data_IF_091897184825
#
_entry.id   IF_091897184825
#
_cell.length_a   1.000
_cell.length_b   1.000
_cell.length_c   1.000
_cell.angle_alpha   90.00
_cell.angle_beta   90.00
_cell.angle_gamma   90.00
#
_symmetry.space_group_name_H-M   'P 1'
#
loop_
_entity.id
_entity.type
_entity.pdbx_description
1 polymer ?
#
# COMPACT_ATOMS: atom_id res chain seq x y z
N UNK A 1 22.63 -6.50 3.75
CA UNK A 1 21.66 -5.37 3.90
C UNK A 1 20.71 -5.10 2.59
N UNK A 2 20.51 -5.95 1.52
CA UNK A 2 19.89 -6.28 0.58
C UNK A 2 17.94 -6.65 1.14
N UNK A 3 18.19 -7.44 1.50
CA UNK A 3 16.85 -8.18 1.93
C UNK A 3 15.99 -7.71 3.11
N UNK A 4 16.49 -6.37 3.89
CA UNK A 4 15.29 -5.58 4.55
C UNK A 4 14.23 -4.35 3.61
N UNK A 5 15.54 -3.80 2.52
CA UNK A 5 14.75 -2.86 1.54
C UNK A 5 13.88 -3.67 0.83
N UNK A 6 14.48 -4.98 0.27
CA UNK A 6 13.20 -5.54 -0.36
C UNK A 6 12.40 -5.69 0.13
N UNK A 7 12.17 -6.31 1.17
CA UNK A 7 11.02 -6.78 2.50
C UNK A 7 10.00 -5.11 2.20
N UNK A 8 10.59 -4.12 2.28
CA UNK A 8 10.08 -2.66 2.56
C UNK A 8 9.65 -2.74 0.94
N UNK A 9 9.94 -3.07 -0.30
CA UNK A 9 9.35 -2.64 -0.99
C UNK A 9 8.41 -3.68 -1.96
N UNK A 10 8.44 -4.77 -1.04
CA UNK A 10 7.26 -5.66 -1.36
C UNK A 10 6.09 -5.47 -0.58
N UNK A 11 6.15 -4.74 0.48
CA UNK A 11 4.78 -4.38 1.43
C UNK A 11 4.64 -2.77 0.94
N UNK A 12 5.30 -2.21 -0.26
CA UNK A 12 4.78 -1.18 -0.80
C UNK A 12 4.34 -1.51 -1.88
N UNK A 13 4.67 -2.05 -2.49
CA UNK A 13 3.83 -2.92 -3.92
C UNK A 13 2.85 -3.37 -3.87
N UNK A 14 2.48 -4.44 -2.95
CA UNK A 14 1.17 -4.89 -2.16
C UNK A 14 0.45 -3.49 -1.52
N UNK A 15 0.47 -3.18 -1.24
CA UNK A 15 -0.54 -2.06 -1.02
C UNK A 15 -0.76 -0.94 -2.01
N UNK A 16 0.21 -0.50 -2.15
CA UNK A 16 -0.21 -0.10 -3.95
C UNK A 16 -1.33 -1.07 -5.22
N UNK A 17 -0.62 -1.76 -5.20
CA UNK A 17 -1.47 -3.26 -5.88
C UNK A 17 -3.41 -3.17 -5.05
N UNK A 18 -3.28 -2.86 -4.18
CA UNK A 18 -4.53 -3.07 -3.30
C UNK A 18 -5.08 -2.02 -3.76
N UNK A 19 -4.78 -0.80 -3.23
CA UNK A 19 -4.91 0.85 -3.61
C UNK A 19 -4.90 0.93 -4.99
N UNK A 20 -4.94 0.29 -6.25
CA UNK A 20 -4.68 0.57 -7.47
C UNK A 20 -6.65 -0.45 -7.61
N UNK A 21 -6.48 -1.78 -7.01
CA UNK A 21 -7.55 -1.98 -6.80
C UNK A 21 -9.12 -1.39 -6.60
N UNK A 22 -8.71 -0.69 -5.58
CA UNK A 22 -9.67 0.33 -4.82
C UNK A 22 -9.98 1.26 -5.80
N UNK A 23 -8.74 1.96 -6.58
CA UNK A 23 -9.43 3.24 -7.05
C UNK A 23 -10.23 3.01 -8.38
N UNK A 24 -10.20 1.52 -9.01
CA UNK A 24 -10.55 0.66 -10.45
C UNK A 24 -11.90 0.96 -10.32
N UNK A 25 -12.37 0.10 -8.73
CA UNK A 25 -13.84 0.21 -8.67
C UNK A 25 -14.23 1.43 -8.14
N UNK A 26 -13.85 2.94 -8.21
CA UNK A 26 -14.53 4.05 -7.56
C UNK A 26 -14.93 4.86 -8.97
N UNK A 27 -15.84 5.60 -9.00
CA UNK A 27 -16.79 6.12 -10.47
C UNK A 27 -15.58 6.80 -10.78
N UNK A 28 -15.35 6.44 -12.00
CA UNK A 28 -14.21 7.27 -13.11
C UNK A 28 -14.46 8.65 -13.60
N UNK A 29 -15.77 9.13 -13.13
CA UNK A 29 -15.80 10.87 -13.67
C UNK A 29 -15.71 12.09 -12.50
N UNK A 30 -14.95 11.50 -11.41
CA UNK A 30 -14.88 12.19 -10.66
C UNK A 30 -13.55 13.36 -10.93
N UNK A 31 -14.18 14.33 -10.25
CA UNK A 31 -12.08 15.10 -11.16
C UNK A 31 -11.55 14.93 -9.63
N UNK A 32 -11.77 14.23 -8.52
CA UNK A 32 -10.76 14.19 -7.28
C UNK A 32 -10.26 12.96 -7.12
N UNK A 33 -10.49 12.06 -8.27
CA UNK A 33 -9.60 10.85 -8.40
C UNK A 33 -8.27 11.31 -9.37
N UNK A 34 -8.27 12.56 -9.68
CA UNK A 34 -7.12 12.51 -10.77
C UNK A 34 -6.21 12.75 -9.65
N UNK A 35 -6.33 13.67 -8.74
CA UNK A 35 -5.52 14.56 -7.83
C UNK A 35 -4.89 13.14 -6.59
N UNK A 36 -6.06 12.62 -6.27
CA UNK A 36 -5.83 11.46 -5.29
C UNK A 36 -5.12 10.48 -5.87
N UNK A 37 -5.05 9.85 -7.42
CA UNK A 37 -3.94 9.17 -7.47
C UNK A 37 -2.47 9.61 -8.02
N UNK A 38 -2.56 10.48 -7.74
CA UNK A 38 -1.09 11.76 -8.27
C UNK A 38 -0.61 12.05 -6.82
N UNK A 39 -0.96 12.10 -6.06
CA UNK A 39 -0.55 12.60 -4.90
C UNK A 39 -0.53 11.44 -4.08
N UNK A 40 -1.20 10.04 -4.16
CA UNK A 40 -0.46 8.65 -3.81
C UNK A 40 0.19 7.89 -4.55
N UNK A 41 0.09 7.84 -5.66
CA UNK A 41 1.02 6.85 -6.42
C UNK A 41 2.21 8.01 -6.86
N UNK A 42 2.44 9.15 -6.74
CA UNK A 42 4.30 9.51 -7.12
C UNK A 42 5.47 9.22 -6.54
N UNK A 43 5.21 8.55 -6.06
CA UNK A 43 6.21 7.67 -5.12
C UNK A 43 6.97 7.83 -4.19
N UNK A 44 7.53 6.84 -2.90
CA UNK A 44 7.71 7.32 -2.05
C UNK A 44 8.68 5.62 -1.41
N UNK A 45 8.72 5.85 -0.06
CA UNK A 45 9.52 5.05 0.43
C UNK A 45 8.79 4.04 0.95
N UNK A 46 7.64 3.94 1.43
CA UNK A 46 6.85 2.74 1.40
C UNK A 46 7.25 2.15 3.36
N UNK A 47 7.69 3.27 3.78
CA UNK A 47 7.90 2.46 5.31
C UNK A 47 6.87 2.48 6.59
N UNK A 48 5.83 3.70 6.07
CA UNK A 48 4.87 3.58 7.13
C UNK A 48 4.12 1.94 6.70
N UNK A 49 3.54 1.47 5.70
CA UNK A 49 2.97 -0.08 5.15
C UNK A 49 3.57 -1.13 5.73
N UNK A 50 5.23 -0.80 5.91
CA UNK A 50 6.02 -1.73 6.48
C UNK A 50 5.69 -1.85 7.94
N UNK A 51 5.55 -0.65 8.84
CA UNK A 51 5.42 -0.71 10.07
C UNK A 51 4.30 -1.43 10.30
N UNK A 52 2.99 -0.92 9.90
CA UNK A 52 1.91 -1.96 9.86
C UNK A 52 1.55 -3.35 9.83
N UNK A 53 2.12 -3.77 8.35
CA UNK A 53 2.59 -4.89 8.28
C UNK A 53 3.53 -5.72 9.87
N UNK A 54 4.33 -5.03 9.92
CA UNK A 54 5.63 -5.78 11.07
C UNK A 54 4.76 -5.94 12.68
N UNK A 55 4.29 -4.43 12.66
CA UNK A 55 3.19 -4.65 14.13
C UNK A 55 1.97 -5.78 13.44
N UNK A 56 1.24 -5.86 12.46
CA UNK A 56 0.53 -7.25 12.69
C UNK A 56 0.55 -8.44 12.52
N UNK A 57 1.63 -8.12 12.18
CA UNK A 57 2.54 -10.01 12.42
C UNK A 57 3.15 -10.34 13.75
N UNK A 58 3.34 -9.34 14.44
CA UNK A 58 3.60 -9.36 16.33
C UNK A 58 2.33 -10.11 16.67
N UNK A 59 0.87 -9.31 16.16
CA UNK A 59 -0.31 -9.37 16.76
C UNK A 59 -0.90 -10.83 16.21
N UNK A 60 0.37 -12.06 15.08
CA UNK A 60 -0.47 -13.18 14.13
C UNK A 60 -1.54 -12.87 13.47
N UNK A 61 -1.80 -11.59 13.04
CA UNK A 61 -2.85 -11.09 12.27
C UNK A 61 -2.61 -11.50 10.82
N UNK A 62 -3.41 -11.77 9.40
CA UNK A 62 -2.70 -12.64 8.44
C UNK A 62 -2.82 -11.14 7.69
N UNK A 63 -1.83 -11.45 7.05
CA UNK A 63 -1.44 -10.48 5.78
C UNK A 63 -1.96 -10.26 4.77
N UNK A 64 -3.18 -10.81 4.41
CA UNK A 64 -3.56 -10.37 3.46
C UNK A 64 -5.16 -9.20 4.07
N UNK A 65 -5.04 -9.47 5.49
CA UNK A 65 -5.89 -8.51 5.78
C UNK A 65 -5.31 -7.01 5.88
N UNK A 66 -3.68 -7.28 6.41
CA UNK A 66 -2.96 -6.26 6.36
C UNK A 66 -2.49 -5.40 5.27
N UNK A 67 -2.60 -6.30 3.95
CA UNK A 67 -2.46 -5.36 2.84
C UNK A 67 -3.47 -4.45 2.41
N UNK A 68 -4.62 -4.36 2.98
CA UNK A 68 -5.58 -3.63 2.89
C UNK A 68 -6.13 -2.74 3.56
N UNK A 69 -5.09 -2.51 4.89
CA UNK A 69 -4.85 -1.34 5.42
C UNK A 69 -4.01 -0.53 5.19
#
# INVERSE_FOLDING_TARGET
MSGFQNKIRQAAKDTDKYLYQLFKNQDAKSYLLKPMKYSLFSGGKGFRSKIIVDTGKIFNIDYNLLKAL
#
